data_IF_217681570180
#
_entry.id   IF_217681570180
#
_cell.length_a   1.000
_cell.length_b   1.000
_cell.length_c   1.000
_cell.angle_alpha   90.00
_cell.angle_beta   90.00
_cell.angle_gamma   90.00
#
_symmetry.space_group_name_H-M   'P 1'
#
loop_
_entity.id
_entity.type
_entity.pdbx_description
1 polymer ?
#
# COMPACT_ATOMS: atom_id res chain seq x y z
N UNK A 1 -3.45 -9.10 5.07
CA UNK A 1 -4.16 -8.93 3.99
C UNK A 1 -5.34 -9.98 3.76
N UNK A 2 -6.47 -9.40 3.01
CA UNK A 2 -8.31 -10.18 2.81
C UNK A 2 -7.31 -11.21 1.49
N UNK A 3 -8.07 -12.13 2.00
CA UNK A 3 -7.57 -13.33 0.81
C UNK A 3 -7.79 -12.89 -0.56
N UNK A 4 -8.74 -12.13 -1.09
CA UNK A 4 -9.43 -11.69 -2.47
C UNK A 4 -8.16 -10.68 -2.86
N UNK A 5 -8.25 -9.60 -1.89
CA UNK A 5 -6.90 -8.66 -2.06
C UNK A 5 -5.76 -9.57 -2.47
N UNK A 6 -5.35 -10.61 -1.75
CA UNK A 6 -4.11 -11.07 -2.27
C UNK A 6 -4.02 -12.13 -3.33
N UNK A 7 -5.58 -12.40 -3.54
CA UNK A 7 -5.70 -13.08 -4.98
C UNK A 7 -5.47 -12.21 -6.14
N UNK A 8 -6.21 -10.59 -6.07
CA UNK A 8 -6.54 -9.87 -7.22
C UNK A 8 -4.85 -9.02 -7.30
N UNK A 9 -4.41 -9.11 -6.58
CA UNK A 9 -2.57 -8.22 -6.56
C UNK A 9 -2.06 -9.86 -7.04
N UNK A 10 -2.05 -10.71 -6.79
CA UNK A 10 -1.12 -12.18 -8.01
C UNK A 10 -2.23 -12.00 -9.01
N UNK A 11 -3.21 -11.61 -9.33
CA UNK A 11 -3.63 -11.59 -10.59
C UNK A 11 -2.96 -10.49 -11.60
N UNK A 12 -2.82 -9.27 -10.97
CA UNK A 12 -1.91 -8.22 -11.58
C UNK A 12 -0.21 -8.31 -11.23
N UNK A 13 0.55 -9.23 -10.69
CA UNK A 13 1.48 -9.46 -11.06
C UNK A 13 1.92 -10.23 -11.82
N UNK A 14 0.98 -11.08 -11.97
CA UNK A 14 1.08 -12.31 -13.15
C UNK A 14 0.39 -12.60 -14.50
N UNK A 15 -0.32 -11.09 -14.51
CA UNK A 15 -0.77 -10.64 -16.07
C UNK A 15 0.42 -10.40 -16.98
N UNK A 16 0.02 -11.01 -18.29
CA UNK A 16 1.21 -10.49 -19.22
C UNK A 16 0.21 -9.33 -20.24
N UNK A 17 -1.13 -8.79 -19.46
CA UNK A 17 -2.06 -7.83 -20.12
C UNK A 17 -1.41 -6.29 -19.23
N UNK A 18 -1.21 -5.27 -20.40
CA UNK A 18 -1.18 -4.16 -19.76
C UNK A 18 -1.62 -3.40 -18.14
N UNK A 19 -3.22 -3.84 -18.65
CA UNK A 19 -4.06 -3.98 -17.41
C UNK A 19 -5.30 -4.88 -17.86
N UNK A 20 -5.89 -4.81 -16.42
CA UNK A 20 -7.08 -5.80 -16.93
C UNK A 20 -8.36 -4.78 -16.26
N UNK A 21 -9.52 -5.09 -16.93
CA UNK A 21 -10.77 -4.34 -16.06
C UNK A 21 -11.56 -5.75 -15.07
N UNK A 22 -12.52 -4.81 -13.95
CA UNK A 22 -13.26 -5.77 -13.01
C UNK A 22 -13.52 -6.88 -13.35
N UNK A 23 -14.20 -7.23 -14.70
CA UNK A 23 -14.76 -8.20 -15.69
C UNK A 23 -13.91 -9.51 -15.47
N UNK A 24 -12.95 -9.24 -15.96
CA UNK A 24 -11.80 -9.87 -16.62
C UNK A 24 -11.17 -10.44 -15.01
N UNK A 25 -10.98 -9.63 -14.47
CA UNK A 25 -10.68 -10.63 -12.44
C UNK A 25 -11.72 -11.11 -12.41
N UNK A 26 -12.62 -10.86 -11.96
CA UNK A 26 -14.12 -11.38 -12.08
C UNK A 26 -13.79 -12.70 -12.20
N UNK A 27 -14.31 -12.88 -13.70
CA UNK A 27 -14.10 -14.10 -14.60
C UNK A 27 -12.89 -14.89 -14.18
N UNK A 28 -11.66 -14.13 -13.86
CA UNK A 28 -10.27 -15.15 -14.14
C UNK A 28 -10.15 -15.86 -12.76
N UNK A 29 -10.46 -15.04 -11.72
CA UNK A 29 -10.54 -15.21 -10.15
C UNK A 29 -11.90 -16.03 -9.92
N UNK A 30 -12.97 -16.28 -10.42
CA UNK A 30 -14.79 -17.21 -10.08
C UNK A 30 -14.70 -16.11 -9.36
N UNK A 31 -14.84 -14.79 -8.72
CA UNK A 31 -15.12 -14.20 -7.96
C UNK A 31 -16.59 -13.29 -7.93
N UNK A 32 -16.86 -12.54 -7.21
CA UNK A 32 -18.17 -11.53 -7.30
C UNK A 32 -17.42 -10.31 -8.18
N UNK A 33 -18.49 -9.64 -8.52
CA UNK A 33 -17.89 -8.05 -8.75
C UNK A 33 -17.75 -7.34 -7.41
N UNK A 34 -18.43 -7.39 -6.27
CA UNK A 34 -18.14 -6.98 -5.33
C UNK A 34 -16.55 -7.35 -4.11
N UNK A 35 -16.62 -8.16 -4.30
CA UNK A 35 -15.45 -8.82 -3.60
C UNK A 35 -13.95 -8.71 -4.45
N UNK A 36 -14.32 -8.33 -5.51
CA UNK A 36 -13.36 -7.96 -6.89
C UNK A 36 -13.11 -6.06 -6.40
N UNK A 37 -14.40 -5.34 -6.38
CA UNK A 37 -13.72 -3.93 -6.06
C UNK A 37 -13.43 -3.72 -4.96
N UNK A 38 -14.21 -4.42 -3.65
CA UNK A 38 -13.16 -4.03 -2.71
C UNK A 38 -11.69 -4.31 -2.57
N UNK A 39 -11.45 -5.23 -3.14
CA UNK A 39 -9.86 -5.79 -3.18
C UNK A 39 -9.14 -4.79 -3.82
N UNK A 40 -9.73 -3.95 -5.31
CA UNK A 40 -9.17 -2.96 -5.99
C UNK A 40 -9.11 -1.87 -4.97
N UNK A 41 -10.36 -1.51 -4.50
CA UNK A 41 -10.61 -0.19 -3.85
C UNK A 41 -9.09 -0.34 -2.35
N UNK A 42 -8.95 -1.26 -2.13
CA UNK A 42 -8.13 -0.97 -1.00
C UNK A 42 -6.45 -1.15 -1.97
N UNK A 43 -6.54 -1.91 -3.16
CA UNK A 43 -4.67 -2.12 -3.17
C UNK A 43 -4.43 -0.64 -3.81
N UNK A 44 -5.76 0.28 -4.27
CA UNK A 44 -5.29 1.69 -5.25
C UNK A 44 -5.09 2.42 -4.29
N UNK A 45 -5.57 2.18 -3.03
CA UNK A 45 -5.58 3.21 -1.77
C UNK A 45 -4.48 2.90 -1.08
N UNK A 46 -3.92 1.33 -0.95
CA UNK A 46 -2.20 1.43 -0.38
C UNK A 46 -1.17 1.49 -1.62
N UNK A 47 -1.75 2.30 -2.92
CA UNK A 47 -0.75 2.68 -3.32
C UNK A 47 -0.25 1.62 -4.44
N UNK A 48 -0.69 0.00 -4.44
CA UNK A 48 -0.17 -0.59 -5.19
C UNK A 48 -0.53 -0.93 -7.23
N UNK A 49 -2.05 -0.76 -6.54
CA UNK A 49 -2.18 -0.86 -7.92
C UNK A 49 -3.11 0.66 -8.30
N UNK A 50 -2.91 0.95 -9.94
CA UNK A 50 -3.40 2.03 -10.35
C UNK A 50 -4.58 2.18 -11.36
N UNK A 51 -5.53 3.07 -11.52
CA UNK A 51 -6.41 2.70 -13.00
C UNK A 51 -5.54 3.25 -14.09
N UNK A 52 -5.62 2.39 -14.98
CA UNK A 52 -4.99 2.81 -16.89
C UNK A 52 -6.00 3.06 -17.65
N UNK A 53 -5.34 3.86 -17.94
CA UNK A 53 -6.19 4.67 -19.22
C UNK A 53 -6.13 3.39 -20.40
N UNK A 54 -7.65 3.29 -20.55
CA UNK A 54 -8.36 2.18 -21.84
C UNK A 54 -8.91 2.43 -23.11
N UNK A 55 -8.24 2.99 -23.88
CA UNK A 55 -8.56 3.89 -25.11
C UNK A 55 -9.89 2.79 -26.05
N UNK A 56 -10.68 3.38 -26.00
CA UNK A 56 -11.84 2.53 -27.07
C UNK A 56 -12.66 1.67 -26.00
N UNK A 57 -12.54 1.73 -24.27
CA UNK A 57 -13.15 0.98 -23.52
C UNK A 57 -14.11 2.40 -22.13
N UNK A 58 -15.25 2.43 -22.46
CA UNK A 58 -15.81 2.99 -20.94
C UNK A 58 -15.73 2.06 -19.54
N UNK A 59 -14.78 0.68 -19.54
CA UNK A 59 -14.49 0.10 -18.61
C UNK A 59 -13.08 0.47 -17.70
N UNK A 60 -13.47 1.04 -15.86
CA UNK A 60 -12.21 1.11 -15.61
C UNK A 60 -11.58 -0.28 -16.46
N UNK A 61 -10.60 0.33 -16.44
CA UNK A 61 -8.70 -0.80 -15.81
C UNK A 61 -8.16 -0.79 -14.83
N UNK A 62 -7.45 -1.89 -14.49
CA UNK A 62 -6.17 -1.42 -13.32
C UNK A 62 -4.81 -2.25 -13.77
N UNK A 63 -3.74 -1.45 -13.13
CA UNK A 63 -2.70 -2.40 -13.47
C UNK A 63 -2.28 -2.32 -12.30
N UNK A 64 -0.48 -3.09 -11.90
CA UNK A 64 -0.08 -2.94 -11.12
C UNK A 64 1.30 -1.70 -11.91
N UNK A 65 1.84 -0.83 -10.77
CA UNK A 65 2.14 0.10 -10.90
C UNK A 65 4.10 -0.27 -10.90
N UNK A 66 4.45 0.30 -12.20
CA UNK A 66 5.82 0.45 -12.16
C UNK A 66 6.42 0.47 -10.98
N UNK A 67 6.68 1.45 -9.93
CA UNK A 67 6.86 1.85 -8.62
C UNK A 67 5.82 1.31 -7.67
N UNK A 68 5.11 -0.16 -7.93
CA UNK A 68 4.21 -0.24 -6.60
C UNK A 68 4.91 -0.18 -5.53
N UNK A 69 5.79 -1.36 -5.46
CA UNK A 69 6.90 -1.65 -3.95
C UNK A 69 7.21 -0.19 -3.38
N UNK A 70 8.10 0.83 -4.40
CA UNK A 70 8.58 1.95 -3.76
C UNK A 70 7.26 2.99 -3.07
N UNK A 71 6.23 3.04 -3.92
CA UNK A 71 5.16 3.84 -3.60
C UNK A 71 4.83 3.34 -2.49
N UNK A 72 4.20 1.97 -1.85
CA UNK A 72 3.78 1.78 -1.04
C UNK A 72 4.24 2.06 0.57
N UNK A 73 5.54 1.99 -0.05
CA UNK A 73 6.51 2.98 1.20
C UNK A 73 6.75 3.86 1.38
N UNK A 74 6.28 4.52 0.07
CA UNK A 74 5.57 6.43 0.49
C UNK A 74 3.98 6.66 0.24
N UNK A 75 3.32 5.99 -0.03
CA UNK A 75 1.80 6.40 0.52
C UNK A 75 1.14 5.99 1.58
N UNK A 76 2.39 5.10 2.46
CA UNK A 76 1.94 5.37 4.29
C UNK A 76 2.64 6.15 4.34
N UNK A 77 1.90 7.16 5.23
CA UNK A 77 1.47 7.65 6.44
C UNK A 77 0.58 8.78 6.80
N UNK A 78 -0.78 8.49 5.41
CA UNK A 78 -1.86 9.44 6.57
C UNK A 78 -2.36 8.45 7.70
N UNK A 79 -2.60 6.65 7.52
CA UNK A 79 -3.01 6.02 8.71
C UNK A 79 -2.13 6.23 10.08
N UNK A 80 -0.46 6.03 9.48
CA UNK A 80 0.58 6.13 10.49
C UNK A 80 0.72 7.37 11.20
N UNK A 81 1.03 8.33 10.60
CA UNK A 81 0.53 9.99 11.15
C UNK A 81 -0.35 9.92 12.42
N UNK A 82 -1.60 9.44 11.75
CA UNK A 82 -2.89 9.10 12.57
C UNK A 82 -2.24 8.09 14.16
N UNK A 83 -1.84 7.12 13.83
CA UNK A 83 -1.66 6.94 14.74
C UNK A 83 -0.88 7.31 15.35
N UNK A 84 0.55 8.00 15.07
CA UNK A 84 1.87 8.17 15.91
C UNK A 84 0.86 9.52 16.84
N UNK A 85 -0.46 10.64 16.14
CA UNK A 85 -0.75 11.72 16.57
C UNK A 85 -1.63 10.72 17.71
N UNK A 86 -2.12 9.61 17.28
CA UNK A 86 -3.07 8.55 19.04
C UNK A 86 -1.79 8.62 19.94
N UNK A 87 -0.91 7.31 19.47
CA UNK A 87 0.61 7.09 20.29
C UNK A 87 1.05 9.11 21.36
N UNK A 88 1.32 10.26 20.78
CA UNK A 88 1.05 11.22 21.47
C UNK A 88 -0.20 11.31 22.51
N UNK A 89 -1.33 10.93 22.15
CA UNK A 89 -2.02 11.62 22.84
C UNK A 89 -2.47 10.27 23.72
N UNK A 90 -2.18 9.14 23.76
CA UNK A 90 -1.96 8.56 24.33
C UNK A 90 -0.55 8.39 25.45
N UNK A 91 0.25 8.74 24.97
CA UNK A 91 1.55 9.26 25.89
C UNK A 91 0.94 10.27 27.07
N UNK A 92 0.56 11.46 26.22
CA UNK A 92 -0.15 12.56 27.44
C UNK A 92 -0.75 12.42 28.27
N UNK A 93 -1.80 11.18 27.92
CA UNK A 93 -2.86 10.70 29.01
C UNK A 93 -2.49 9.32 30.13
N UNK A 94 -0.96 9.25 29.94
CA UNK A 94 -1.03 7.97 30.93
C UNK A 94 0.29 8.52 32.05
N UNK A 95 0.48 8.16 33.05
CA UNK A 95 1.41 8.46 34.17
C UNK A 95 2.76 7.98 33.67
N UNK A 96 3.24 8.72 34.60
CA UNK A 96 5.28 8.88 34.29
C UNK A 96 5.38 7.07 35.10
N UNK A 97 5.87 6.69 34.45
CA UNK A 97 6.59 5.00 35.09
C UNK A 97 5.71 3.93 35.13
N UNK A 98 4.30 4.16 33.94
CA UNK A 98 3.36 3.14 33.48
C UNK A 98 3.66 2.14 32.90
N UNK A 99 3.05 0.99 32.73
CA UNK A 99 4.23 0.15 31.43
C UNK A 99 3.18 0.19 30.62
N UNK A 100 2.14 0.75 30.72
CA UNK A 100 1.18 1.23 29.52
C UNK A 100 1.91 2.70 28.71
N UNK A 101 2.32 3.54 29.38
CA UNK A 101 3.47 4.83 28.53
C UNK A 101 4.94 4.08 28.27
N UNK A 102 5.08 3.45 28.70
CA UNK A 102 6.36 2.46 28.17
C UNK A 102 6.20 1.71 26.89
N UNK A 103 5.13 1.49 26.47
CA UNK A 103 4.59 0.17 25.55
C UNK A 103 4.01 1.24 24.34
N UNK A 104 3.69 2.16 24.66
CA UNK A 104 2.93 3.58 23.75
C UNK A 104 3.96 4.36 22.97
N UNK A 105 5.11 4.67 24.17
CA UNK A 105 6.58 5.37 24.04
C UNK A 105 6.92 4.42 22.94
N UNK A 106 7.53 3.63 23.41
CA UNK A 106 8.48 2.38 22.58
C UNK A 106 7.69 2.18 20.86
N UNK A 107 6.15 2.14 20.89
CA UNK A 107 5.71 2.24 19.68
C UNK A 107 5.82 3.17 18.96
N UNK A 108 5.61 4.56 19.53
CA UNK A 108 5.84 5.79 18.69
C UNK A 108 7.56 5.90 18.25
N UNK A 109 8.25 5.59 19.08
CA UNK A 109 9.59 6.09 18.98
C UNK A 109 10.20 5.09 17.62
N UNK A 110 9.91 4.12 17.37
CA UNK A 110 10.02 3.15 16.73
C UNK A 110 9.72 3.49 14.94
N UNK A 111 8.26 3.84 15.09
CA UNK A 111 7.45 4.02 13.80
C UNK A 111 8.11 5.38 13.58
N UNK A 112 8.58 6.60 14.41
CA UNK A 112 8.92 8.19 14.36
C UNK A 112 10.60 7.38 13.40
N UNK A 113 11.26 6.77 14.04
CA UNK A 113 12.65 6.52 13.59
C UNK A 113 12.66 5.33 11.94
N UNK A 114 11.59 4.51 12.07
CA UNK A 114 11.18 3.75 10.16
C UNK A 114 10.57 4.95 9.92
N UNK A 115 9.99 6.10 9.78
CA UNK A 115 9.67 7.29 8.85
C UNK A 115 10.73 7.86 8.39
N UNK A 116 11.69 8.46 9.68
CA UNK A 116 13.02 8.79 9.00
C UNK A 116 14.05 8.27 8.27
N UNK A 117 13.96 6.96 8.17
CA UNK A 117 14.62 6.03 7.22
C UNK A 117 14.27 5.66 6.08
N UNK A 118 12.65 5.73 5.70
CA UNK A 118 12.35 4.67 4.71
C UNK A 118 12.70 6.07 3.04
N UNK A 119 12.53 7.44 3.13
CA UNK A 119 12.93 8.34 2.14
C UNK A 119 14.33 8.19 1.97
N UNK A 120 15.14 7.93 2.56
CA UNK A 120 16.85 7.68 2.29
C UNK A 120 17.39 6.14 1.50
N UNK A 121 16.02 5.02 2.15
CA UNK A 121 16.16 3.41 1.52
C UNK A 121 15.50 3.94 0.20
N UNK A 122 14.81 4.28 0.16
CA UNK A 122 13.99 4.86 -1.43
C UNK A 122 14.60 5.19 -2.39
N UNK A 123 15.20 6.65 -2.26
CA UNK A 123 16.45 7.41 -2.93
C UNK A 123 17.76 6.67 -3.11
N UNK A 124 18.22 5.39 -2.29
CA UNK A 124 19.32 4.57 -2.76
C UNK A 124 18.33 3.34 -3.93
N UNK A 125 17.43 3.17 -3.49
CA UNK A 125 16.52 2.07 -4.52
C UNK A 125 16.34 2.84 -5.54
N UNK A 126 15.81 3.87 -6.36
CA UNK A 126 15.96 4.50 -7.37
C UNK A 126 17.06 4.85 -7.89
N UNK A 127 18.46 5.27 -7.26
CA UNK A 127 19.24 5.52 -8.01
C UNK A 127 19.98 4.25 -8.26
N UNK A 128 19.98 3.28 -7.73
CA UNK A 128 20.03 1.51 -8.51
C UNK A 128 19.25 1.01 -9.41
N UNK A 129 18.07 1.46 -9.41
CA UNK A 129 17.36 0.71 -10.47
C UNK A 129 17.73 1.37 -11.67
N UNK A 130 17.86 2.83 -11.91
CA UNK A 130 18.31 3.64 -12.58
C UNK A 130 19.75 3.34 -13.55
N UNK A 131 20.60 2.87 -12.55
CA UNK A 131 21.73 2.43 -13.16
C UNK A 131 21.86 1.05 -13.41
N UNK A 132 20.92 0.37 -12.83
CA UNK A 132 21.01 -1.66 -13.98
C UNK A 132 19.84 -1.13 -15.25
N UNK A 133 18.93 -0.30 -15.57
CA UNK A 133 18.63 0.10 -16.65
C UNK A 133 19.23 0.36 -18.12
N UNK A 134 20.85 0.35 -17.97
CA UNK A 134 21.47 0.78 -18.85
C UNK A 134 22.32 -0.32 -19.74
#
# INVERSE_FOLDING_TARGET
MQRMTARVLAALVFTEQPAMSMGELAEQLQASSGAISGALKMLVAVGVVERAPAPGSRRDHFRLRDDAWAVQYTKHNEALSSVLVAAEAGIAATEEGTLSRHRITQMRDFYVFLMQEIPAVLDRWHARSAAGAK
#
